data_IF_679921546529
#
_entry.id   IF_679921546529
#
_cell.length_a   1.000
_cell.length_b   1.000
_cell.length_c   1.000
_cell.angle_alpha   90.00
_cell.angle_beta   90.00
_cell.angle_gamma   90.00
#
_symmetry.space_group_name_H-M   'P 1'
#
loop_
_entity.id
_entity.type
_entity.pdbx_description
1 polymer ?
#
# COMPACT_ATOMS: atom_id res chain seq x y z
N UNK A 1 -4.08 -0.86 -3.97
CA UNK A 1 -3.25 -0.77 -4.96
C UNK A 1 -3.02 0.03 -5.83
N UNK A 2 -2.26 0.69 -6.12
CA UNK A 2 -1.91 1.97 -7.49
C UNK A 2 -0.84 0.85 -8.71
N UNK A 3 -1.07 1.52 -9.27
CA UNK A 3 0.26 1.72 -10.79
C UNK A 3 0.85 2.72 -11.74
N UNK A 4 0.67 3.49 -10.79
CA UNK A 4 1.12 5.04 -11.95
C UNK A 4 2.12 5.07 -12.67
N UNK A 5 1.94 5.50 -13.57
CA UNK A 5 2.94 5.73 -15.17
C UNK A 5 4.81 6.51 -14.25
N UNK A 6 3.87 7.21 -13.66
CA UNK A 6 5.40 7.94 -12.76
C UNK A 6 4.93 7.96 -11.08
N UNK A 7 5.94 7.21 -10.42
CA UNK A 7 5.58 6.99 -8.75
C UNK A 7 6.20 8.63 -8.18
N UNK A 8 7.21 9.10 -8.88
CA UNK A 8 7.72 10.15 -8.35
C UNK A 8 6.48 11.50 -8.06
N UNK A 9 5.75 11.51 -9.41
CA UNK A 9 4.72 12.58 -9.92
C UNK A 9 3.62 12.40 -8.57
N UNK A 10 2.69 10.69 -8.74
CA UNK A 10 1.86 10.90 -8.01
C UNK A 10 2.47 10.99 -6.52
N UNK A 11 3.29 10.71 -5.77
CA UNK A 11 3.68 11.10 -4.43
C UNK A 11 3.82 12.72 -4.26
N UNK A 12 4.41 13.45 -5.15
CA UNK A 12 4.12 14.78 -4.67
C UNK A 12 2.83 15.48 -5.27
N UNK A 13 1.63 15.24 -6.11
CA UNK A 13 0.35 15.37 -6.49
C UNK A 13 -0.02 14.79 -4.73
N UNK A 14 -0.02 13.84 -4.41
CA UNK A 14 -0.65 12.88 -3.44
C UNK A 14 -0.08 13.91 -1.50
N UNK A 15 0.79 14.49 -1.52
CA UNK A 15 1.55 15.07 -0.71
C UNK A 15 0.95 16.57 -0.73
N UNK A 16 0.85 17.03 -2.04
CA UNK A 16 -0.18 18.49 -2.00
C UNK A 16 -1.70 18.15 -1.54
N UNK A 17 -2.10 17.62 -1.54
CA UNK A 17 -3.54 17.18 -1.32
C UNK A 17 -3.05 17.03 0.48
N UNK A 18 -2.36 16.20 1.11
CA UNK A 18 -2.19 16.13 2.17
C UNK A 18 -1.30 16.93 3.17
N UNK A 19 -1.29 18.23 2.60
CA UNK A 19 -0.42 18.70 3.19
C UNK A 19 -0.47 19.25 4.64
N UNK A 20 0.46 19.20 5.31
CA UNK A 20 0.84 19.26 6.64
C UNK A 20 0.12 18.16 7.73
N UNK A 21 0.01 17.05 7.29
CA UNK A 21 -0.23 15.40 7.59
C UNK A 21 1.26 15.21 8.06
N UNK A 22 0.93 13.66 8.88
CA UNK A 22 1.99 13.06 9.11
C UNK A 22 1.94 11.88 8.24
N UNK A 23 3.10 11.54 7.61
CA UNK A 23 3.42 10.18 6.29
C UNK A 23 4.20 9.37 7.11
N UNK A 24 4.51 8.26 6.27
CA UNK A 24 5.47 7.22 6.35
C UNK A 24 5.57 6.78 4.90
N UNK A 25 6.54 6.92 3.78
CA UNK A 25 7.17 6.18 2.63
C UNK A 25 8.01 5.23 2.97
N UNK A 26 7.44 4.22 2.48
CA UNK A 26 8.34 2.80 2.73
C UNK A 26 8.75 3.10 1.48
N UNK A 27 10.32 2.23 1.08
CA UNK A 27 11.14 2.33 0.05
C UNK A 27 11.68 0.48 0.20
N UNK A 28 11.95 0.22 -0.76
CA UNK A 28 12.42 -1.57 -0.83
C UNK A 28 13.99 -1.40 -0.83
N UNK A 29 14.32 0.05 -1.18
CA UNK A 29 16.07 0.37 -0.98
C UNK A 29 16.56 1.20 -0.47
N UNK A 30 17.75 1.56 0.13
CA UNK A 30 17.93 2.89 0.47
C UNK A 30 18.81 3.42 -1.00
N UNK A 31 18.94 3.30 -2.05
CA UNK A 31 18.75 4.10 -3.09
C UNK A 31 17.23 4.47 -3.34
N UNK A 32 16.40 4.00 -3.32
CA UNK A 32 15.32 4.65 -3.69
C UNK A 32 14.92 5.81 -2.77
N UNK A 33 15.08 5.51 -1.60
CA UNK A 33 15.08 6.36 0.40
C UNK A 33 15.58 7.99 -0.20
N UNK A 34 17.25 7.74 -0.53
CA UNK A 34 18.03 8.76 -0.93
C UNK A 34 17.57 9.64 -2.29
N UNK A 35 16.78 8.88 -2.87
CA UNK A 35 16.48 9.64 -4.14
C UNK A 35 15.42 10.86 -4.08
N UNK A 36 14.30 9.55 -3.14
CA UNK A 36 13.02 10.26 -3.04
C UNK A 36 13.26 11.41 -2.23
N UNK A 37 13.89 11.24 -1.57
CA UNK A 37 14.47 12.24 -0.30
C UNK A 37 14.76 13.29 -1.21
N UNK A 38 16.16 13.44 -1.96
CA UNK A 38 16.38 14.24 -2.78
C UNK A 38 15.42 15.16 -3.63
N UNK A 39 14.44 14.52 -4.22
CA UNK A 39 13.22 14.77 -4.93
C UNK A 39 12.50 15.90 -4.37
N UNK A 40 11.94 15.46 -3.28
CA UNK A 40 11.22 15.88 -2.00
C UNK A 40 11.58 16.95 -1.68
N UNK A 41 12.73 17.25 -0.95
CA UNK A 41 13.95 18.55 -0.50
C UNK A 41 13.71 19.42 -1.89
N UNK A 42 14.60 19.13 -2.91
CA UNK A 42 13.75 19.97 -3.84
C UNK A 42 12.66 20.86 -4.15
N UNK A 43 11.82 19.82 -3.26
CA UNK A 43 10.36 20.58 -3.93
C UNK A 43 9.87 21.14 -2.09
N UNK A 44 10.92 21.72 -1.69
CA UNK A 44 10.54 22.19 -0.41
C UNK A 44 9.83 21.87 0.96
N UNK A 45 9.52 20.70 0.59
CA UNK A 45 8.52 19.61 1.72
C UNK A 45 9.82 19.18 2.81
N UNK A 46 9.18 19.23 3.84
CA UNK A 46 9.43 18.75 5.21
C UNK A 46 9.54 16.94 5.10
N UNK A 47 11.00 16.56 4.92
CA UNK A 47 10.88 15.11 4.72
C UNK A 47 12.27 14.50 5.38
N UNK A 48 12.09 13.61 6.25
CA UNK A 48 13.45 13.22 6.44
C UNK A 48 13.73 11.66 5.79
N UNK A 49 14.47 11.03 5.90
CA UNK A 49 15.00 9.85 5.22
C UNK A 49 15.33 8.88 6.59
N UNK A 50 15.30 7.93 6.57
CA UNK A 50 15.44 6.82 7.71
C UNK A 50 15.95 5.18 6.89
N UNK A 51 17.15 4.82 7.06
CA UNK A 51 17.65 3.61 6.58
C UNK A 51 18.91 2.72 7.60
N UNK A 52 19.31 1.88 7.18
CA UNK A 52 20.15 0.88 7.98
C UNK A 52 21.92 1.44 7.46
N UNK A 53 21.97 2.53 6.49
CA UNK A 53 23.14 2.94 5.86
C UNK A 53 23.63 4.51 6.92
N UNK A 54 22.82 4.74 7.75
CA UNK A 54 22.92 5.75 8.56
C UNK A 54 23.23 5.50 10.01
N UNK A 55 24.10 6.11 10.49
CA UNK A 55 24.46 6.43 12.17
C UNK A 55 23.46 5.84 13.14
N UNK A 56 23.45 5.41 14.18
CA UNK A 56 22.34 5.49 15.36
C UNK A 56 22.08 6.28 15.75
N UNK A 57 23.24 7.71 15.70
CA UNK A 57 22.54 9.12 16.16
C UNK A 57 21.72 9.49 15.17
N UNK A 58 21.90 9.22 14.08
CA UNK A 58 21.32 10.01 12.71
C UNK A 58 19.86 9.20 12.85
N UNK A 59 19.86 8.04 12.71
CA UNK A 59 18.74 7.76 13.10
C UNK A 59 17.61 7.60 14.45
N UNK A 60 18.22 7.75 15.59
CA UNK A 60 17.45 8.50 16.85
C UNK A 60 16.77 9.83 16.45
N UNK A 61 17.99 10.61 16.08
CA UNK A 61 17.30 11.80 15.96
C UNK A 61 15.91 12.06 14.89
N UNK A 62 15.77 11.33 13.47
CA UNK A 62 15.17 11.42 12.48
C UNK A 62 13.39 10.67 13.54
N UNK A 63 13.83 9.56 14.08
CA UNK A 63 13.13 8.89 15.32
C UNK A 63 12.00 10.04 15.70
N UNK A 64 13.18 11.06 16.72
CA UNK A 64 12.87 12.04 17.91
C UNK A 64 11.92 13.13 16.91
N UNK A 65 12.23 13.33 15.51
CA UNK A 65 12.13 14.66 14.99
C UNK A 65 10.94 14.29 14.18
N UNK A 66 10.29 13.29 13.92
CA UNK A 66 8.96 12.27 13.46
C UNK A 66 8.12 12.48 14.77
N UNK A 67 8.32 11.86 15.89
CA UNK A 67 7.81 11.82 17.01
C UNK A 67 7.26 13.21 17.33
N UNK A 68 7.81 14.01 17.40
CA UNK A 68 7.81 15.81 17.68
C UNK A 68 7.32 16.44 16.94
N UNK A 69 6.98 16.14 15.64
CA UNK A 69 6.33 16.80 14.77
C UNK A 69 7.25 17.92 13.82
N UNK A 70 8.49 17.37 14.56
CA UNK A 70 10.16 18.26 13.57
C UNK A 70 10.23 17.97 12.29
N UNK A 71 9.56 16.79 11.84
CA UNK A 71 9.48 16.17 10.56
C UNK A 71 8.51 15.57 9.86
N UNK A 72 7.13 16.22 9.62
CA UNK A 72 5.95 15.34 8.97
C UNK A 72 6.34 14.15 8.44
N UNK A 73 7.11 14.20 7.11
CA UNK A 73 7.12 12.76 6.30
C UNK A 73 8.34 12.44 6.73
N UNK A 74 8.56 10.91 6.83
CA UNK A 74 9.76 10.38 6.77
C UNK A 74 9.95 8.94 5.70
N UNK A 75 10.71 8.70 4.64
CA UNK A 75 11.29 8.08 3.54
C UNK A 75 12.12 7.18 4.37
N UNK A 76 11.44 5.50 4.18
CA UNK A 76 12.27 4.60 5.03
C UNK A 76 12.72 3.74 4.08
N UNK A 77 13.81 2.30 4.97
CA UNK A 77 13.49 1.09 4.23
C UNK A 77 12.91 0.79 5.52
N UNK A 78 12.58 -1.21 5.52
CA UNK A 78 11.68 -2.02 6.26
C UNK A 78 12.43 -1.37 8.11
N UNK A 79 13.00 -1.22 8.21
CA UNK A 79 13.84 -1.35 9.42
C UNK A 79 13.45 0.25 10.15
N UNK A 80 12.21 0.84 9.88
CA UNK A 80 11.89 2.14 10.29
C UNK A 80 10.36 2.04 11.39
N UNK A 81 10.56 1.79 12.84
CA UNK A 81 8.99 1.40 12.57
C UNK A 81 9.32 1.00 14.11
N UNK A 82 10.29 0.12 14.41
CA UNK A 82 10.44 -1.11 15.71
C UNK A 82 10.11 0.07 16.59
N UNK A 83 9.13 0.51 17.58
CA UNK A 83 9.21 1.58 18.88
C UNK A 83 8.74 3.00 18.37
N UNK A 84 8.13 2.96 17.27
CA UNK A 84 7.72 4.53 16.92
C UNK A 84 5.98 4.78 17.39
N UNK A 85 5.52 4.92 17.96
CA UNK A 85 4.02 4.81 19.04
C UNK A 85 3.71 6.10 18.79
N UNK A 86 3.60 6.62 17.37
CA UNK A 86 3.08 8.35 16.73
C UNK A 86 1.48 7.46 16.18
N UNK A 87 0.99 8.67 16.73
CA UNK A 87 -0.61 7.71 16.74
C UNK A 87 -1.64 8.40 15.63
N UNK A 88 -0.53 9.89 15.39
CA UNK A 88 -1.36 10.76 14.21
C UNK A 88 -0.36 10.41 12.72
N UNK A 89 -0.36 9.34 12.21
CA UNK A 89 0.18 9.25 11.02
C UNK A 89 -1.26 8.81 10.23
N UNK A 90 -1.41 9.97 9.02
CA UNK A 90 -2.59 10.22 8.03
C UNK A 90 -2.61 9.02 6.91
N UNK A 91 -1.04 8.68 6.49
CA UNK A 91 -0.85 8.06 5.44
C UNK A 91 0.25 7.32 5.55
N UNK A 92 0.64 6.13 5.13
CA UNK A 92 1.19 5.29 4.68
C UNK A 92 1.37 4.85 3.34
N UNK A 93 2.65 5.27 2.22
CA UNK A 93 2.55 4.95 1.02
C UNK A 93 4.01 3.40 0.96
N UNK A 94 3.57 2.54 0.61
CA UNK A 94 4.57 1.76 0.01
C UNK A 94 5.05 2.35 -1.53
N UNK A 95 6.27 2.69 -1.70
CA UNK A 95 7.22 3.12 -2.90
C UNK A 95 6.84 1.87 -3.79
N UNK A 96 7.34 0.55 -3.18
CA UNK A 96 7.12 -0.44 -3.71
C UNK A 96 6.65 -1.57 -3.14
N UNK A 97 6.32 -2.54 -3.95
CA UNK A 97 5.81 -3.68 -2.75
C UNK A 97 6.43 -4.01 -1.97
N UNK A 98 5.95 -4.71 -0.49
CA UNK A 98 6.87 -5.03 0.31
C UNK A 98 7.16 -6.64 0.09
N UNK A 99 7.81 -7.26 0.86
CA UNK A 99 8.45 -8.44 0.48
C UNK A 99 7.32 -9.64 0.93
N UNK A 100 6.31 -9.11 1.82
CA UNK A 100 5.63 -10.60 2.56
C UNK A 100 4.48 -9.49 2.86
N UNK A 101 2.99 -10.05 3.34
CA UNK A 101 1.99 -9.84 3.73
C UNK A 101 2.35 -9.08 5.18
N UNK A 102 2.77 -10.06 5.89
CA UNK A 102 3.52 -9.39 7.26
C UNK A 102 3.83 -8.15 7.36
N UNK A 103 4.88 -7.94 6.58
CA UNK A 103 5.57 -6.93 6.72
C UNK A 103 4.49 -5.52 6.03
N UNK A 104 3.70 -5.86 5.02
CA UNK A 104 2.47 -5.04 4.90
C UNK A 104 1.48 -4.58 5.40
N UNK A 105 1.31 -5.45 6.11
CA UNK A 105 0.07 -4.86 7.33
C UNK A 105 0.43 -4.24 8.88
N UNK A 106 1.84 -4.78 9.15
CA UNK A 106 3.12 -4.35 10.08
C UNK A 106 3.29 -2.30 10.03
N UNK A 107 3.67 -2.84 8.63
CA UNK A 107 3.94 -1.43 7.79
C UNK A 107 2.72 -0.14 7.77
N UNK A 108 1.43 -0.89 7.10
CA UNK A 108 0.52 -0.57 6.90
C UNK A 108 -0.42 -0.06 8.27
N UNK A 109 -0.61 -0.79 9.43
CA UNK A 109 -0.84 -0.46 10.72
C UNK A 109 -0.68 0.44 11.47
N UNK A 110 0.71 1.68 10.76
CA UNK A 110 0.74 2.85 11.79
C UNK A 110 0.03 3.67 11.37
N UNK A 111 -1.00 3.61 10.06
CA UNK A 111 -1.74 4.59 9.66
C UNK A 111 -2.75 4.45 10.93
N UNK A 112 -3.02 5.51 11.17
CA UNK A 112 -4.75 6.17 12.05
C UNK A 112 -4.83 5.16 13.37
N UNK A 113 -3.62 4.79 14.27
CA UNK A 113 -3.82 4.94 15.27
C UNK A 113 -4.78 5.03 16.40
N UNK A 114 -5.22 6.60 15.81
CA UNK A 114 -5.82 7.17 16.83
C UNK A 114 -7.73 7.33 16.41
N UNK A 115 -7.68 6.02 15.36
CA UNK A 115 -9.08 5.78 14.78
C UNK A 115 -9.66 6.77 14.11
N UNK A 116 -8.34 8.17 13.51
CA UNK A 116 -8.88 8.94 12.37
C UNK A 116 -8.86 8.24 10.87
N UNK A 117 -9.61 8.61 10.31
CA UNK A 117 -9.35 8.53 8.79
C UNK A 117 -7.84 8.12 8.28
N UNK A 118 -7.33 7.23 7.97
CA UNK A 118 -5.88 7.57 7.45
C UNK A 118 -5.81 6.58 6.26
N UNK A 119 -5.15 6.81 4.92
CA UNK A 119 -4.75 6.46 3.58
C UNK A 119 -3.97 5.04 3.89
N UNK A 120 -3.31 3.90 3.29
CA UNK A 120 -2.97 3.31 2.57
C UNK A 120 -2.91 2.88 1.54
N UNK A 121 -1.64 3.10 1.00
CA UNK A 121 -1.13 3.00 -0.73
C UNK A 121 -0.04 2.29 -0.73
N UNK A 122 -0.49 1.73 -1.89
CA UNK A 122 0.94 0.44 -2.51
C UNK A 122 0.95 1.17 -4.10
N UNK A 123 2.16 1.71 -4.14
CA UNK A 123 2.77 1.50 -5.67
C UNK A 123 3.02 0.37 -6.30
N UNK A 124 2.69 -0.13 -7.48
CA UNK A 124 2.92 -1.82 -7.65
C UNK A 124 3.90 -1.10 -8.80
N UNK A 125 4.34 -2.36 -9.26
CA UNK A 125 5.48 -2.26 -10.53
C UNK A 125 5.81 -3.38 -10.84
N UNK A 126 5.83 -4.21 -11.68
CA UNK A 126 6.29 -5.54 -11.76
C UNK A 126 7.60 -6.03 -11.76
N UNK A 127 8.21 -4.69 -12.03
CA UNK A 127 9.90 -4.51 -11.57
C UNK A 127 10.16 -5.31 -9.75
N UNK A 128 8.86 -4.53 -9.21
CA UNK A 128 9.20 -4.81 -7.84
C UNK A 128 9.23 -6.10 -7.45
N UNK A 129 8.62 -6.90 -8.02
CA UNK A 129 8.71 -8.78 -7.78
C UNK A 129 10.35 -9.25 -8.43
N UNK A 130 10.54 -8.21 -9.23
CA UNK A 130 12.03 -8.87 -9.31
C UNK A 130 13.31 -8.23 -8.26
N UNK A 131 13.37 -7.08 -8.25
CA UNK A 131 13.92 -6.24 -7.15
C UNK A 131 13.97 -7.36 -5.89
N UNK A 132 12.13 -7.83 -5.23
CA UNK A 132 11.72 -8.68 -4.49
C UNK A 132 12.59 -9.79 -4.30
N UNK A 133 12.98 -10.52 -5.82
CA UNK A 133 13.98 -11.80 -5.89
C UNK A 133 15.12 -11.72 -5.61
N UNK A 134 15.90 -10.63 -6.45
CA UNK A 134 16.95 -10.47 -6.15
C UNK A 134 17.43 -10.44 -4.68
N UNK A 135 16.55 -9.68 -3.61
CA UNK A 135 17.31 -9.33 -2.81
C UNK A 135 17.18 -11.01 -1.78
N UNK A 136 15.69 -11.36 -2.04
CA UNK A 136 15.66 -12.64 -1.71
C UNK A 136 17.08 -14.08 -1.67
N UNK A 137 17.39 -13.90 -3.11
CA UNK A 137 18.46 -14.40 -3.78
C UNK A 137 19.59 -14.05 -3.01
N UNK A 138 20.00 -12.74 -3.00
CA UNK A 138 21.13 -12.53 -2.49
C UNK A 138 21.33 -12.61 -0.69
N UNK A 139 20.19 -12.68 -0.18
CA UNK A 139 19.98 -12.84 1.65
C UNK A 139 21.43 -13.82 1.83
N UNK A 140 21.71 -13.38 2.77
CA UNK A 140 22.97 -13.73 3.71
C UNK A 140 22.44 -15.08 4.50
N UNK A 141 23.18 -16.39 4.34
CA UNK A 141 22.76 -17.23 4.83
C UNK A 141 24.02 -18.14 5.30
N UNK A 142 25.34 -17.18 6.00
CA UNK A 142 26.28 -17.48 6.06
C UNK A 142 26.35 -18.51 7.55
N UNK A 143 25.35 -17.92 8.34
CA UNK A 143 25.28 -18.33 9.97
C UNK A 143 24.33 -19.05 9.70
N UNK A 144 23.48 -19.93 9.20
CA UNK A 144 22.54 -20.63 9.07
C UNK A 144 22.69 -21.69 8.60
N UNK A 145 22.40 -23.30 9.63
CA UNK A 145 22.75 -24.18 8.47
C UNK A 145 21.61 -24.59 7.21
N UNK A 146 22.35 -25.10 6.02
CA UNK A 146 22.28 -25.18 4.75
C UNK A 146 20.59 -26.35 4.92
N UNK A 147 20.03 -26.68 5.46
CA UNK A 147 18.99 -27.27 5.28
C UNK A 147 17.71 -26.41 6.01
N UNK A 148 17.86 -25.58 7.09
CA UNK A 148 17.02 -24.41 7.14
C UNK A 148 17.32 -23.09 6.39
N UNK A 149 18.44 -22.78 6.00
CA UNK A 149 17.96 -21.71 4.90
C UNK A 149 17.50 -22.41 3.47
N UNK A 150 17.46 -23.32 3.11
CA UNK A 150 16.51 -24.26 2.30
C UNK A 150 15.28 -23.65 2.89
N UNK A 151 14.89 -24.00 3.69
CA UNK A 151 13.31 -24.20 4.47
C UNK A 151 13.03 -22.54 4.68
N UNK A 152 13.91 -21.70 4.96
CA UNK A 152 13.50 -20.56 5.07
C UNK A 152 13.42 -19.81 3.37
N UNK A 153 14.34 -19.93 3.14
CA UNK A 153 14.32 -19.55 1.30
C UNK A 153 12.68 -19.70 0.58
N UNK A 154 12.42 -21.20 0.55
CA UNK A 154 11.24 -21.36 -0.19
C UNK A 154 9.92 -21.13 0.99
N UNK A 155 10.26 -20.95 2.40
CA UNK A 155 9.33 -19.80 2.92
C UNK A 155 9.36 -18.70 2.59
N UNK A 156 10.19 -17.63 2.56
CA UNK A 156 10.12 -16.32 1.97
C UNK A 156 9.64 -16.06 0.71
N UNK A 157 9.74 -17.21 -0.73
CA UNK A 157 9.61 -17.12 -1.94
C UNK A 157 7.96 -17.33 -1.91
N UNK A 158 7.52 -18.31 -0.92
CA UNK A 158 5.56 -18.65 -1.25
C UNK A 158 5.20 -16.94 -0.30
N UNK A 159 5.92 -16.31 0.60
CA UNK A 159 5.23 -15.11 1.06
C UNK A 159 5.60 -13.91 0.03
N UNK A 160 6.13 -13.94 -0.60
CA UNK A 160 6.58 -12.83 -2.01
C UNK A 160 5.42 -13.27 -3.01
N UNK A 161 4.96 -14.47 -3.28
CA UNK A 161 4.12 -14.94 -3.98
C UNK A 161 2.81 -14.27 -3.53
N UNK A 162 2.50 -14.65 -2.69
CA UNK A 162 1.04 -14.26 -1.92
C UNK A 162 0.92 -12.66 -2.13
N UNK A 163 2.18 -11.81 -1.92
CA UNK A 163 2.00 -10.28 -1.63
C UNK A 163 2.03 -10.14 -3.54
N UNK A 164 2.24 -10.90 -3.96
CA UNK A 164 2.14 -10.76 -5.64
C UNK A 164 0.77 -10.79 -5.67
N UNK A 165 0.44 -11.74 -5.65
CA UNK A 165 -1.33 -12.38 -5.50
C UNK A 165 -2.17 -11.17 -5.02
N UNK A 166 -1.91 -10.37 -3.78
CA UNK A 166 -2.29 -9.17 -3.43
C UNK A 166 -2.20 -7.76 -4.12
N UNK A 167 -1.43 -7.85 -4.97
CA UNK A 167 -1.37 -6.26 -5.91
C UNK A 167 -1.90 -6.77 -7.67
N UNK A 168 -2.56 -8.04 -7.46
CA UNK A 168 -2.84 -8.51 -8.65
C UNK A 168 -4.16 -8.81 -8.67
N UNK A 169 -5.06 -9.00 -7.10
CA UNK A 169 -6.22 -9.40 -7.14
C UNK A 169 -7.30 -7.99 -7.50
N UNK A 170 -8.42 -8.44 -7.81
CA UNK A 170 -9.78 -7.53 -7.36
C UNK A 170 -10.53 -7.96 -6.77
N UNK A 171 -10.13 -8.68 -5.59
CA UNK A 171 -11.22 -8.97 -4.67
C UNK A 171 -11.23 -7.95 -3.45
N UNK A 172 -11.96 -7.84 -2.53
CA UNK A 172 -11.96 -6.80 -1.39
C UNK A 172 -10.71 -7.21 -0.93
N UNK A 173 -9.33 -6.15 -0.79
CA UNK A 173 -8.12 -5.70 -0.64
C UNK A 173 -8.13 -6.16 1.25
N UNK A 174 -9.05 -5.72 1.93
CA UNK A 174 -9.15 -5.92 2.87
C UNK A 174 -9.58 -7.62 3.65
N UNK A 175 -10.29 -8.11 2.49
CA UNK A 175 -10.42 -9.43 2.49
C UNK A 175 -9.77 -10.67 2.04
N UNK A 176 -8.72 -10.07 1.65
CA UNK A 176 -7.65 -10.95 1.25
C UNK A 176 -6.45 -10.68 2.42
N UNK A 177 -6.35 -9.58 2.77
CA UNK A 177 -5.53 -9.45 4.56
C UNK A 177 -6.13 -10.39 5.80
N UNK A 178 -7.33 -10.28 5.48
CA UNK A 178 -7.99 -10.77 6.78
C UNK A 178 -7.99 -12.66 6.38
N UNK A 179 -8.56 -12.97 5.07
CA UNK A 179 -8.51 -14.46 4.73
C UNK A 179 -6.49 -14.78 4.99
N UNK A 180 -5.71 -14.09 4.76
CA UNK A 180 -4.38 -14.55 4.99
C UNK A 180 -3.89 -14.35 6.47
N UNK A 181 -4.62 -14.01 7.29
CA UNK A 181 -4.04 -14.40 8.83
C UNK A 181 -5.40 -14.79 9.33
N UNK A 182 -6.32 -15.95 8.50
CA UNK A 182 -7.08 -17.00 8.99
C UNK A 182 -8.72 -16.54 9.39
N UNK A 183 -8.97 -15.38 9.08
CA UNK A 183 -10.12 -14.67 9.48
C UNK A 183 -11.30 -15.13 7.83
N UNK A 184 -12.51 -15.37 8.17
CA UNK A 184 -12.96 -15.41 7.40
C UNK A 184 -14.47 -14.44 7.14
N UNK A 185 -13.68 -13.46 6.36
CA UNK A 185 -14.56 -12.34 6.10
C UNK A 185 -16.16 -12.15 5.02
N UNK A 186 -17.39 -12.39 5.36
CA UNK A 186 -18.49 -12.38 4.78
C UNK A 186 -18.85 -11.62 3.79
N UNK A 187 -18.39 -10.32 4.12
CA UNK A 187 -18.75 -8.93 2.99
C UNK A 187 -17.37 -8.79 2.52
N UNK A 188 -17.68 -7.66 1.80
CA UNK A 188 -16.52 -6.46 1.04
C UNK A 188 -16.21 -5.60 2.10
N UNK A 189 -15.18 -4.59 2.34
CA UNK A 189 -15.51 -4.00 3.17
C UNK A 189 -15.96 -2.68 2.76
N UNK A 190 -16.28 -2.22 1.11
CA UNK A 190 -16.88 -1.17 0.98
C UNK A 190 -16.48 0.24 0.86
N UNK A 191 -14.93 -0.29 0.92
CA UNK A 191 -13.75 1.37 1.64
C UNK A 191 -12.48 1.02 0.78
N UNK A 192 -11.93 -0.25 0.36
CA UNK A 192 -10.82 -0.29 0.22
C UNK A 192 -10.56 0.18 -1.30
N UNK A 193 -9.61 0.04 -2.00
CA UNK A 193 -9.51 0.68 -3.80
C UNK A 193 -10.17 -0.15 -4.56
N UNK A 194 -10.41 -1.75 -4.79
CA UNK A 194 -10.92 -2.81 -5.32
C UNK A 194 -12.37 -2.76 -5.28
N UNK A 195 -12.82 -2.36 -3.83
CA UNK A 195 -14.38 -2.23 -3.61
C UNK A 195 -15.03 -0.95 -4.16
N UNK A 196 -14.24 0.43 -4.31
CA UNK A 196 -14.97 1.60 -4.49
C UNK A 196 -14.42 1.28 -5.88
N UNK A 197 -13.37 0.39 -6.70
CA UNK A 197 -13.65 0.57 -8.47
C UNK A 197 -14.32 -0.33 -8.70
N UNK A 198 -15.26 0.50 -10.25
CA UNK A 198 -15.68 -0.31 -11.23
C UNK A 198 -14.84 -1.57 -11.97
N UNK A 199 -15.26 -2.48 -11.81
CA UNK A 199 -14.95 -3.45 -13.21
C UNK A 199 -15.80 -4.05 -14.13
N UNK A 200 -14.96 -4.27 -15.26
CA UNK A 200 -15.78 -4.86 -16.18
C UNK A 200 -15.26 -6.12 -16.19
N UNK A 201 -16.75 -6.81 -16.15
CA UNK A 201 -16.18 -8.52 -16.47
C UNK A 201 -15.62 -8.93 -17.76
N UNK A 202 -14.98 -9.72 -18.66
CA UNK A 202 -14.90 -10.60 -19.13
C UNK A 202 -15.08 -11.52 -19.47
N UNK A 203 -15.55 -12.27 -20.06
CA UNK A 203 -15.61 -13.56 -20.82
C UNK A 203 -14.28 -13.92 -21.42
N UNK A 204 -13.60 -14.94 -20.87
CA UNK A 204 -12.04 -15.35 -21.50
C UNK A 204 -12.28 -16.70 -21.73
N UNK A 205 -13.24 -17.23 -21.83
CA UNK A 205 -13.14 -19.16 -21.44
C UNK A 205 -12.17 -19.41 -22.41
N UNK A 206 -12.40 -19.13 -23.86
CA UNK A 206 -11.41 -19.77 -24.85
C UNK A 206 -10.19 -19.60 -24.51
N UNK A 207 -9.67 -17.72 -24.01
CA UNK A 207 -8.45 -17.63 -23.86
C UNK A 207 -7.73 -18.42 -22.90
N UNK A 208 -8.47 -18.75 -22.02
CA UNK A 208 -8.58 -19.81 -20.72
C UNK A 208 -8.05 -21.02 -21.14
N UNK A 209 -8.82 -21.65 -22.06
CA UNK A 209 -8.08 -23.30 -22.64
C UNK A 209 -6.92 -23.17 -23.57
N UNK A 210 -7.18 -21.82 -24.11
CA UNK A 210 -5.50 -22.20 -24.64
C UNK A 210 -4.60 -21.74 -23.88
N UNK A 211 -4.55 -21.27 -22.83
CA UNK A 211 -3.46 -21.33 -21.92
C UNK A 211 -3.11 -22.64 -21.09
N UNK A 212 -4.05 -23.24 -20.60
CA UNK A 212 -4.55 -24.63 -20.27
C UNK A 212 -3.61 -25.91 -21.17
N UNK A 213 -4.20 -25.48 -22.91
CA UNK A 213 -3.41 -26.54 -24.12
C UNK A 213 -1.72 -26.09 -23.46
N UNK A 214 -1.79 -24.75 -23.37
CA UNK A 214 -0.46 -24.34 -23.75
C UNK A 214 0.60 -25.30 -22.54
N UNK A 215 -0.35 -25.81 -20.73
CA UNK A 215 0.30 -25.67 -19.84
C UNK A 215 0.45 -27.59 -19.96
N UNK A 216 -0.48 -27.76 -20.42
CA UNK A 216 -0.60 -29.06 -20.96
C UNK A 216 0.71 -29.39 -22.01
N UNK A 217 0.60 -29.48 -23.19
CA UNK A 217 1.96 -29.32 -24.51
C UNK A 217 3.21 -29.40 -23.51
N UNK A 218 3.15 -28.66 -22.38
CA UNK A 218 4.76 -28.51 -22.10
C UNK A 218 4.74 -28.97 -20.62
N UNK A 219 3.76 -29.89 -20.56
CA UNK A 219 4.10 -31.14 -19.50
C UNK A 219 4.27 -29.95 -18.15
N UNK A 220 3.99 -28.86 -18.12
CA UNK A 220 3.73 -28.25 -16.50
C UNK A 220 4.85 -27.47 -16.14
N UNK A 221 6.25 -27.46 -17.08
CA UNK A 221 7.47 -27.47 -17.16
C UNK A 221 7.85 -26.09 -16.77
N UNK A 222 7.16 -24.94 -17.24
CA UNK A 222 7.53 -23.41 -17.38
C UNK A 222 6.43 -22.76 -16.52
N UNK A 223 6.76 -21.41 -16.29
CA UNK A 223 6.19 -20.78 -15.35
C UNK A 223 5.55 -19.50 -16.09
N UNK A 224 5.01 -18.60 -15.76
CA UNK A 224 3.79 -17.81 -15.91
C UNK A 224 4.18 -16.77 -17.41
N UNK A 225 5.66 -16.46 -17.41
CA UNK A 225 6.16 -15.75 -18.64
C UNK A 225 6.28 -16.64 -19.55
N UNK A 226 7.05 -17.67 -19.37
CA UNK A 226 7.21 -18.38 -21.06
C UNK A 226 5.53 -19.12 -20.93
N UNK A 227 4.78 -19.05 -20.56
CA UNK A 227 3.15 -19.68 -20.82
C UNK A 227 2.84 -18.38 -21.91
N UNK A 228 3.03 -17.19 -21.26
CA UNK A 228 2.63 -16.08 -21.94
C UNK A 228 3.37 -15.81 -23.25
N UNK A 229 4.20 -15.89 -22.95
CA UNK A 229 5.00 -15.63 -24.00
C UNK A 229 4.75 -16.26 -25.12
N UNK A 230 5.00 -17.65 -25.08
CA UNK A 230 4.55 -18.86 -26.11
C UNK A 230 2.78 -18.57 -26.76
N UNK A 231 2.18 -17.94 -25.85
CA UNK A 231 0.26 -18.27 -27.08
C UNK A 231 0.51 -17.13 -26.74
N UNK A 232 1.47 -15.76 -27.19
CA UNK A 232 1.46 -14.55 -27.61
C UNK A 232 2.21 -14.77 -29.07
N UNK A 233 2.84 -15.79 -29.32
CA UNK A 233 3.88 -15.73 -30.30
C UNK A 233 5.26 -15.19 -30.14
N UNK A 234 5.87 -14.90 -29.15
CA UNK A 234 6.93 -14.09 -28.84
C UNK A 234 8.24 -14.96 -29.64
N UNK A 235 9.12 -13.70 -29.89
CA UNK A 235 10.29 -14.12 -30.36
C UNK A 235 11.31 -13.87 -29.72
N UNK A 236 11.61 -14.72 -29.00
CA UNK A 236 12.61 -14.35 -27.39
C UNK A 236 13.82 -15.56 -27.50
N UNK A 237 14.81 -15.58 -27.76
CA UNK A 237 15.66 -16.37 -27.34
C UNK A 237 15.76 -17.62 -26.54
N UNK A 238 14.71 -17.35 -25.47
CA UNK A 238 14.61 -18.48 -24.65
C UNK A 238 13.66 -19.47 -25.08
N UNK A 239 12.54 -19.04 -25.75
CA UNK A 239 11.37 -19.50 -26.74
C UNK A 239 12.12 -20.81 -27.79
N UNK A 240 13.06 -19.94 -28.16
CA UNK A 240 13.87 -20.57 -29.59
C UNK A 240 14.73 -21.92 -28.75
N UNK A 241 15.29 -21.50 -27.58
CA UNK A 241 16.32 -22.45 -26.99
C UNK A 241 15.03 -24.14 -26.67
N UNK A 242 13.98 -23.75 -25.85
CA UNK A 242 12.91 -24.73 -25.32
C UNK A 242 12.36 -25.72 -26.79
N UNK A 243 12.23 -24.73 -27.59
CA UNK A 243 11.52 -25.35 -29.25
C UNK A 243 10.42 -25.00 -28.97
N UNK A 244 9.66 -23.74 -28.29
CA UNK A 244 8.06 -23.17 -28.23
C UNK A 244 7.55 -23.12 -29.43
N UNK A 245 7.85 -23.18 -30.18
CA UNK A 245 7.51 -22.69 -31.73
C UNK A 245 6.57 -23.69 -32.60
N UNK A 246 7.41 -25.11 -31.82
CA UNK A 246 6.53 -26.36 -31.99
C UNK A 246 5.14 -26.62 -31.38
N UNK A 247 5.48 -25.98 -30.62
CA UNK A 247 3.45 -25.97 -29.70
C UNK A 247 2.76 -25.92 -30.50
N UNK A 248 1.55 -26.15 -30.58
CA UNK A 248 0.48 -25.73 -31.12
C UNK A 248 -0.38 -24.70 -30.70
N UNK A 249 -0.05 -24.68 -29.53
CA UNK A 249 -0.03 -23.24 -28.74
C UNK A 249 0.11 -22.27 -28.67
N UNK A 250 1.48 -22.02 -30.15
CA UNK A 250 2.32 -21.21 -30.26
C UNK A 250 1.63 -19.98 -31.13
N UNK A 251 1.32 -19.18 -30.47
CA UNK A 251 1.08 -17.52 -31.19
C UNK A 251 -0.73 -17.64 -31.31
N UNK A 252 -1.14 -18.30 -30.95
CA UNK A 252 -2.62 -18.49 -30.68
C UNK A 252 -3.54 -17.37 -29.91
N UNK A 253 -3.17 -16.41 -29.29
CA UNK A 253 -3.33 -15.12 -28.75
C UNK A 253 -2.26 -13.83 -29.11
N UNK A 254 -1.73 -14.46 -30.16
CA UNK A 254 -0.86 -13.09 -30.50
C UNK A 254 -1.45 -11.36 -30.54
N UNK A 255 -3.12 -11.53 -30.84
CA UNK A 255 -4.06 -10.32 -30.57
C UNK A 255 -4.19 -10.33 -29.31
N UNK A 256 -4.10 -10.89 -28.21
CA UNK A 256 -4.39 -10.75 -27.07
C UNK A 256 -3.12 -9.53 -26.34
N UNK A 257 -3.86 -9.09 -25.10
CA UNK A 257 -3.47 -8.08 -24.34
C UNK A 257 -2.33 -8.81 -22.86
N UNK A 258 -1.45 -8.74 -23.14
CA UNK A 258 -0.37 -9.65 -22.21
C UNK A 258 -0.78 -9.33 -20.90
N UNK A 259 -1.14 -8.19 -20.13
CA UNK A 259 -1.69 -7.61 -19.31
C UNK A 259 -2.90 -8.45 -18.68
N UNK A 260 -3.82 -8.20 -19.57
CA UNK A 260 -4.96 -9.35 -19.71
C UNK A 260 -4.82 -10.76 -19.81
N UNK A 261 -3.69 -11.46 -20.05
CA UNK A 261 -3.40 -12.86 -19.82
C UNK A 261 -3.03 -13.08 -18.33
N UNK A 262 -2.06 -12.19 -18.05
CA UNK A 262 -1.51 -12.32 -16.76
C UNK A 262 -2.95 -11.82 -15.75
N UNK A 263 -3.79 -11.27 -15.89
CA UNK A 263 -4.96 -11.07 -15.33
C UNK A 263 -5.75 -12.52 -15.39
N UNK A 264 -6.13 -13.37 -16.56
CA UNK A 264 -6.80 -14.61 -16.47
C UNK A 264 -6.06 -15.35 -15.54
N UNK A 265 -4.53 -15.52 -16.19
CA UNK A 265 -3.67 -16.84 -14.95
C UNK A 265 -3.87 -16.32 -13.77
N UNK A 266 -4.41 -15.27 -13.39
CA UNK A 266 -4.42 -15.28 -11.75
C UNK A 266 -5.61 -15.73 -11.04
N UNK A 267 -6.88 -15.40 -12.69
CA UNK A 267 -7.89 -16.39 -12.12
C UNK A 267 -8.27 -17.44 -12.25
N UNK A 268 -7.52 -18.13 -13.09
CA UNK A 268 -7.12 -19.79 -13.32
C UNK A 268 -6.45 -20.47 -12.07
N UNK A 269 -5.24 -19.33 -11.44
CA UNK A 269 -4.97 -20.74 -9.94
C UNK A 269 -5.83 -19.71 -9.18
N UNK A 270 -6.87 -18.89 -8.94
CA UNK A 270 -7.76 -18.52 -7.80
C UNK A 270 -9.03 -19.11 -7.80
N UNK A 271 -9.31 -20.24 -9.21
CA UNK A 271 -10.73 -21.02 -9.19
C UNK A 271 -9.49 -22.26 -8.97
N UNK A 272 -8.60 -22.33 -9.18
CA UNK A 272 -7.72 -23.89 -9.08
C UNK A 272 -7.87 -24.70 -10.18
N UNK A 273 -7.79 -24.22 -11.44
CA UNK A 273 -7.78 -24.49 -12.56
C UNK A 273 -6.54 -24.97 -12.81
N UNK A 274 -5.40 -24.41 -12.66
CA UNK A 274 -3.86 -24.49 -12.64
C UNK A 274 -3.32 -24.28 -11.60
N UNK A 275 -2.34 -24.67 -10.36
CA UNK A 275 -1.46 -24.54 -10.20
C UNK A 275 -0.30 -24.31 -10.00
N UNK A 276 0.84 -23.42 -9.16
CA UNK A 276 2.13 -23.43 -8.65
C UNK A 276 2.66 -25.04 -7.95
N UNK A 277 3.49 -24.76 -9.00
CA UNK A 277 4.17 -25.84 -8.52
C UNK A 277 5.80 -25.49 -8.01
N UNK A 278 6.58 -26.58 -7.96
CA UNK A 278 8.24 -26.28 -7.74
C UNK A 278 8.74 -25.41 -9.18
N UNK A 279 9.57 -24.49 -8.00
CA UNK A 279 10.62 -23.20 -9.12
C UNK A 279 9.43 -22.14 -10.22
N UNK A 280 7.96 -22.23 -9.63
CA UNK A 280 7.27 -21.48 -10.20
C UNK A 280 6.91 -21.64 -11.17
N UNK A 281 6.90 -22.56 -11.36
CA UNK A 281 6.13 -23.39 -13.06
C UNK A 281 4.72 -23.53 -12.95
N UNK A 282 3.98 -23.90 -14.15
CA UNK A 282 2.55 -23.83 -13.30
C UNK A 282 2.26 -25.27 -13.93
N UNK A 283 1.43 -25.91 -13.29
CA UNK A 283 0.79 -27.30 -13.61
C UNK A 283 -0.53 -27.20 -13.63
N UNK A 284 -1.33 -27.85 -13.99
CA UNK A 284 -2.68 -28.20 -14.53
C UNK A 284 -3.35 -28.62 -13.22
N UNK A 285 -4.56 -27.52 -12.77
CA UNK A 285 -4.79 -28.46 -11.36
C UNK A 285 -6.58 -28.85 -11.51
N UNK A 286 -7.41 -28.44 -10.93
CA UNK A 286 -8.57 -29.46 -11.68
C UNK A 286 -9.39 -28.79 -12.51
N UNK A 287 -9.62 -29.18 -13.45
CA UNK A 287 -9.96 -28.70 -15.14
C UNK A 287 -10.79 -29.57 -15.51
N UNK A 288 -11.85 -30.28 -14.50
CA UNK A 288 -12.81 -30.98 -14.66
C UNK A 288 -14.25 -29.84 -15.04
N UNK A 289 -14.15 -29.01 -13.75
CA UNK A 289 -14.89 -28.01 -14.79
C UNK A 289 -15.94 -27.25 -15.87
N UNK A 290 -14.40 -27.26 -16.05
CA UNK A 290 -14.29 -26.26 -17.30
C UNK A 290 -14.56 -27.00 -18.55
N UNK A 291 -14.43 -28.82 -18.20
CA UNK A 291 -15.19 -29.53 -19.54
C UNK A 291 -17.01 -29.21 -19.68
N UNK A 292 -17.57 -28.60 -18.39
CA UNK A 292 -19.41 -28.41 -18.35
C UNK A 292 -19.92 -27.53 -19.73
N UNK A 293 -20.64 -27.45 -20.08
CA UNK A 293 -20.84 -26.94 -21.51
C UNK A 293 -21.17 -25.41 -21.18
N UNK A 294 -21.39 -25.29 -20.01
CA UNK A 294 -22.11 -24.21 -19.21
C UNK A 294 -21.37 -22.86 -18.13
N UNK A 295 -19.84 -23.98 -18.22
CA UNK A 295 -18.67 -23.17 -17.27
C UNK A 295 -17.86 -21.81 -18.24
N UNK A 296 -18.22 -20.52 -17.27
CA UNK A 296 -17.21 -19.19 -17.95
C UNK A 296 -16.38 -19.07 -16.77
N UNK A 297 -15.07 -18.56 -17.46
CA UNK A 297 -13.36 -18.27 -17.04
C UNK A 297 -14.26 -16.51 -17.18
N UNK A 298 -15.11 -15.65 -15.84
CA UNK A 298 -14.53 -14.14 -16.04
C UNK A 298 -13.61 -13.72 -15.35
N UNK A 299 -13.11 -12.70 -16.16
CA UNK A 299 -12.05 -11.89 -15.58
C UNK A 299 -12.78 -10.67 -15.59
N UNK A 300 -12.36 -10.05 -14.28
CA UNK A 300 -12.59 -8.42 -13.44
C UNK A 300 -11.47 -7.93 -14.42
N UNK A 301 -11.70 -6.80 -15.21
CA UNK A 301 -10.67 -5.54 -15.79
C UNK A 301 -11.39 -4.24 -15.40
N UNK A 302 -10.43 -3.35 -15.21
CA UNK A 302 -10.15 -2.16 -14.85
C UNK A 302 -9.98 -1.47 -16.33
N UNK A 303 -10.26 -0.17 -16.23
CA UNK A 303 -9.83 0.73 -17.59
C UNK A 303 -8.57 0.82 -17.93
N UNK A 304 -7.79 0.73 -16.97
CA UNK A 304 -6.70 0.96 -17.02
C UNK A 304 -5.43 -0.76 -17.76
N UNK A 305 -6.67 -1.41 -17.51
CA UNK A 305 -6.52 -2.77 -18.49
C UNK A 305 -6.42 -2.35 -19.92
N UNK A 306 -7.21 -1.88 -20.25
CA UNK A 306 -8.03 -1.77 -21.58
C UNK A 306 -7.09 -0.62 -22.34
N UNK A 307 -6.22 0.54 -21.59
CA UNK A 307 -5.60 1.59 -22.19
C UNK A 307 -3.83 1.54 -22.21
N UNK A 308 -3.38 0.95 -23.14
CA UNK A 308 -2.19 1.37 -23.18
C UNK A 308 -1.69 2.82 -23.26
N UNK A 309 -2.85 4.05 -23.56
CA UNK A 309 -2.87 5.02 -23.70
C UNK A 309 -3.84 6.34 -22.98
N UNK A 310 -4.13 6.60 -21.89
CA UNK A 310 -5.13 7.35 -21.54
C UNK A 310 -4.57 8.06 -20.35
N UNK A 311 -4.60 9.28 -20.01
CA UNK A 311 -3.97 9.91 -19.19
C UNK A 311 -5.09 10.36 -17.98
N UNK A 312 -4.97 10.05 -16.64
CA UNK A 312 -6.06 10.20 -15.59
C UNK A 312 -6.51 10.93 -15.00
N UNK A 313 -7.98 10.71 -14.93
CA UNK A 313 -8.83 12.21 -14.20
C UNK A 313 -8.39 11.93 -12.84
N UNK A 314 -8.49 12.95 -11.76
CA UNK A 314 -8.74 13.13 -10.65
C UNK A 314 -9.88 12.59 -10.04
N UNK A 315 -9.54 11.48 -9.02
CA UNK A 315 -10.45 11.05 -8.44
C UNK A 315 -11.07 12.17 -7.23
N UNK A 316 -12.22 12.23 -6.34
CA UNK A 316 -13.22 12.75 -5.60
C UNK A 316 -12.53 12.43 -4.27
N UNK A 317 -12.22 13.99 -3.17
CA UNK A 317 -11.52 13.58 -2.01
C UNK A 317 -12.70 12.52 -1.57
N UNK A 318 -11.89 12.18 -0.35
CA UNK A 318 -12.20 11.48 1.27
C UNK A 318 -12.70 12.09 1.85
N UNK A 319 -13.75 11.32 2.61
CA UNK A 319 -14.77 11.37 3.74
C UNK A 319 -13.97 11.35 5.08
N UNK A 320 -13.90 12.50 5.82
CA UNK A 320 -13.60 13.03 7.24
C UNK A 320 -12.98 13.60 7.92
N UNK A 321 -12.20 14.68 6.77
CA UNK A 321 -12.33 16.30 7.09
C UNK A 321 -13.36 16.98 6.75
N UNK A 322 -14.40 16.66 5.92
CA UNK A 322 -15.78 17.20 5.00
C UNK A 322 -16.70 18.02 6.18
N UNK A 323 -16.69 17.69 7.89
CA UNK A 323 -16.94 18.17 8.91
C UNK A 323 -16.43 19.84 9.52
N UNK A 324 -15.51 19.84 8.75
CA UNK A 324 -15.09 21.25 8.87
C UNK A 324 -15.17 22.13 7.90
N UNK A 325 -16.12 23.29 7.99
CA UNK A 325 -15.95 24.29 7.29
C UNK A 325 -14.28 25.38 6.73
N UNK A 326 -14.26 25.64 5.67
CA UNK A 326 -13.13 26.87 5.52
C UNK A 326 -12.74 27.06 7.28
N UNK A 327 -13.53 28.00 7.98
CA UNK A 327 -12.83 28.75 8.85
C UNK A 327 -12.44 27.86 10.03
N UNK A 328 -13.17 26.34 10.18
CA UNK A 328 -12.83 25.26 10.77
C UNK A 328 -11.61 24.87 10.86
N UNK A 329 -10.87 24.41 9.45
CA UNK A 329 -9.41 24.14 9.31
C UNK A 329 -8.81 25.91 9.93
N UNK A 330 -9.15 26.79 9.44
CA UNK A 330 -8.15 27.87 10.37
C UNK A 330 -7.71 27.71 12.15
N UNK A 331 -9.01 27.35 12.23
CA UNK A 331 -9.03 27.45 13.63
C UNK A 331 -8.01 25.93 14.53
N UNK A 332 -8.38 25.39 13.43
CA UNK A 332 -7.60 23.69 13.61
C UNK A 332 -5.76 24.51 13.29
N UNK A 333 -5.46 24.87 12.45
CA UNK A 333 -3.99 24.93 12.61
C UNK A 333 -3.64 25.76 13.54
N UNK A 334 -4.28 26.59 14.14
CA UNK A 334 -3.82 27.71 15.48
C UNK A 334 -4.08 26.98 16.51
N UNK A 335 -4.60 25.44 16.95
CA UNK A 335 -4.73 24.87 17.80
C UNK A 335 -3.44 24.02 17.57
N UNK A 336 -3.31 23.46 16.39
CA UNK A 336 -2.11 22.40 16.03
C UNK A 336 -0.66 23.26 16.97
N UNK A 337 -0.83 24.40 16.25
CA UNK A 337 0.38 25.56 16.21
C UNK A 337 0.43 24.98 18.26
N UNK A 338 -0.66 26.23 18.43
CA UNK A 338 -0.13 25.79 20.32
C UNK A 338 0.15 24.28 20.90
N UNK A 339 -0.86 23.43 20.74
CA UNK A 339 -0.37 22.40 20.95
C UNK A 339 1.33 21.56 21.17
N UNK A 340 2.16 21.91 19.50
CA UNK A 340 3.21 22.09 19.17
C UNK A 340 3.97 22.97 20.01
N UNK A 341 3.54 24.32 20.64
CA UNK A 341 4.34 24.85 21.95
C UNK A 341 4.62 24.16 22.65
N UNK A 342 3.46 23.93 23.53
CA UNK A 342 3.16 23.30 24.45
C UNK A 342 3.93 22.04 25.04
N UNK A 343 3.73 21.17 24.25
CA UNK A 343 4.49 20.16 23.47
C UNK A 343 6.10 20.36 23.85
N UNK A 344 6.82 21.30 23.39
CA UNK A 344 8.27 21.44 23.40
C UNK A 344 8.54 22.06 24.88
N UNK A 345 7.51 23.24 25.06
CA UNK A 345 7.58 23.07 26.93
C UNK A 345 7.75 22.27 27.34
N UNK A 346 6.97 21.17 27.33
CA UNK A 346 6.82 20.21 28.19
C UNK A 346 7.27 19.08 27.95
N UNK A 347 8.43 18.98 26.62
CA UNK A 347 9.84 18.27 26.31
C UNK A 347 8.62 16.90 26.03
N UNK A 348 7.42 16.45 25.36
CA UNK A 348 6.65 15.54 25.35
C UNK A 348 6.35 15.43 23.86
N UNK A 349 5.28 14.33 22.79
CA UNK A 349 5.15 14.61 21.75
C UNK A 349 3.76 15.49 21.63
N UNK A 350 4.01 15.89 20.44
CA UNK A 350 2.43 16.58 20.54
C UNK A 350 1.05 16.23 20.70
N UNK A 351 0.86 14.65 20.55
CA UNK A 351 0.04 13.98 20.45
C UNK A 351 -0.60 13.63 21.91
N UNK A 352 0.27 13.49 22.89
CA UNK A 352 0.53 13.39 24.30
C UNK A 352 -0.52 14.83 25.06
N UNK A 353 -0.14 15.74 24.52
CA UNK A 353 -1.46 17.28 24.70
C UNK A 353 -2.59 17.00 24.25
N UNK A 354 -2.81 16.72 23.06
CA UNK A 354 -3.68 16.17 22.43
C UNK A 354 -4.10 16.15 21.15
N UNK A 355 -4.91 14.89 21.09
CA UNK A 355 -4.71 13.59 19.45
C UNK A 355 -5.44 15.36 18.67
N UNK A 356 -5.27 14.60 17.43
CA UNK A 356 -6.32 15.79 16.25
C UNK A 356 -7.53 15.29 16.23
N UNK A 357 -8.04 14.09 16.85
CA UNK A 357 -9.55 13.71 16.85
C UNK A 357 -10.14 14.67 18.40
N UNK A 358 -9.09 15.11 19.39
CA UNK A 358 -9.52 16.08 20.12
C UNK A 358 -9.69 17.66 20.32
N UNK A 359 -8.56 18.00 19.00
CA UNK A 359 -8.83 19.26 18.26
C UNK A 359 -10.13 19.51 17.35
N UNK A 360 -10.11 18.57 16.60
CA UNK A 360 -11.15 18.51 15.58
C UNK A 360 -12.51 18.67 16.46
N UNK A 361 -12.62 18.06 17.80
CA UNK A 361 -13.92 18.31 18.39
C UNK A 361 -14.07 19.89 19.30
N UNK A 362 -12.78 20.33 19.42
CA UNK A 362 -13.12 21.33 20.08
C UNK A 362 -12.90 22.52 18.81
N UNK A 363 -12.63 21.79 17.19
CA UNK A 363 -13.12 22.92 16.42
C UNK A 363 -15.15 22.79 16.11
N UNK A 364 -15.62 21.91 15.92
CA UNK A 364 -16.94 21.76 15.45
C UNK A 364 -17.38 22.23 17.31
N UNK A 365 -16.65 21.98 18.56
CA UNK A 365 -17.94 22.36 19.56
C UNK A 365 -17.43 24.20 19.73
N UNK A 366 -16.51 24.68 19.41
CA UNK A 366 -16.10 25.62 19.30
C UNK A 366 -16.08 26.03 21.39
N UNK A 367 -15.38 25.45 22.12
CA UNK A 367 -15.63 25.65 23.91
C UNK A 367 -15.45 26.72 24.53
N UNK A 368 -15.45 27.68 24.82
CA UNK A 368 -15.55 28.74 25.43
C UNK A 368 -15.21 28.53 27.45
N UNK A 369 -15.98 27.81 27.62
CA UNK A 369 -16.16 28.01 29.15
C UNK A 369 -15.64 26.44 29.54
N UNK A 370 -14.82 26.18 30.43
CA UNK A 370 -14.84 24.51 31.29
C UNK A 370 -15.09 23.59 31.08
N UNK A 371 -16.24 24.22 31.34
CA UNK A 371 -17.64 23.06 31.20
C UNK A 371 -17.97 22.59 29.61
N UNK A 372 -17.99 23.60 28.70
CA UNK A 372 -17.74 22.87 27.33
C UNK A 372 -16.70 22.57 26.85
N UNK A 373 -15.16 22.62 27.71
CA UNK A 373 -14.14 22.02 27.52
C UNK A 373 -14.06 20.45 27.83
N UNK A 374 -14.89 20.37 28.74
CA UNK A 374 -15.11 19.19 29.70
C UNK A 374 -15.71 18.25 28.45
N UNK A 375 -17.10 18.80 27.84
CA UNK A 375 -17.89 17.96 26.99
C UNK A 375 -16.92 17.54 25.76
N UNK A 376 -15.77 18.22 25.42
CA UNK A 376 -14.68 17.69 24.33
C UNK A 376 -14.08 16.49 24.63
N UNK A 377 -14.15 15.63 23.23
CA UNK A 377 -13.97 13.92 23.32
C UNK A 377 -12.20 14.04 23.67
N UNK A 378 -11.61 13.58 24.39
CA UNK A 378 -10.26 13.27 24.41
C UNK A 378 -9.81 14.38 26.20
N UNK A 379 -10.82 15.34 26.59
CA UNK A 379 -10.54 16.08 27.52
C UNK A 379 -11.06 15.81 28.68
N UNK A 380 -10.15 15.30 29.31
CA UNK A 380 -10.77 14.98 30.53
C UNK A 380 -9.83 16.01 32.15
N UNK A 381 -10.70 15.91 33.25
CA UNK A 381 -10.29 17.41 34.23
C UNK A 381 -8.47 17.44 34.37
N UNK A 382 -7.26 16.36 33.78
CA UNK A 382 -6.04 16.37 34.28
C UNK A 382 -5.39 16.62 33.50
N UNK A 383 -6.03 16.80 32.09
CA UNK A 383 -5.77 17.59 30.44
C UNK A 383 -6.33 19.04 30.68
N UNK A 384 -7.65 19.04 31.18
CA UNK A 384 -8.10 20.38 31.35
C UNK A 384 -7.33 21.24 32.28
N UNK A 385 -7.02 21.04 33.56
CA UNK A 385 -6.21 21.73 34.35
C UNK A 385 -4.97 21.99 33.91
N UNK A 386 -4.40 21.45 33.14
CA UNK A 386 -2.81 21.71 32.48
C UNK A 386 -2.88 22.45 31.56
N UNK A 387 -3.83 22.32 30.27
CA UNK A 387 -3.66 23.23 28.82
C UNK A 387 -4.79 23.93 28.79
N UNK A 388 -6.16 23.12 28.99
CA UNK A 388 -7.47 23.81 28.68
C UNK A 388 -7.68 25.07 28.60
N UNK A 389 -6.92 26.09 29.60
CA UNK A 389 -7.40 27.59 29.68
C UNK A 389 -6.54 27.98 28.32
N UNK A 390 -5.25 27.66 28.21
CA UNK A 390 -4.98 28.01 26.93
C UNK A 390 -5.50 27.87 25.56
N UNK A 391 -6.03 26.30 25.32
CA UNK A 391 -6.89 26.42 24.56
C UNK A 391 -8.13 27.48 24.15
N UNK A 392 -8.76 27.08 25.50
CA UNK A 392 -9.96 27.99 25.16
C UNK A 392 -9.85 29.54 24.93
N UNK A 393 -8.45 29.91 25.16
CA UNK A 393 -8.15 31.70 24.75
C UNK A 393 -8.10 31.53 23.27
N UNK A 394 -7.80 30.64 22.71
CA UNK A 394 -7.84 30.81 21.14
C UNK A 394 -8.43 30.53 20.49
N UNK A 395 -9.82 29.75 21.13
CA UNK A 395 -10.80 29.39 20.87
C UNK A 395 -11.68 30.87 20.45
N UNK A 396 -11.71 31.47 21.94
CA UNK A 396 -12.34 32.97 22.15
C UNK A 396 -11.30 34.00 21.14
N UNK A 397 -10.49 33.77 20.87
CA UNK A 397 -9.67 34.96 20.20
C UNK A 397 -10.25 34.40 18.75
N UNK A 398 -10.16 33.52 18.47
CA UNK A 398 -10.84 33.33 16.69
C UNK A 398 -12.20 33.37 16.72
N UNK A 399 -12.80 33.12 17.79
CA UNK A 399 -14.34 33.40 17.66
C UNK A 399 -15.07 34.62 17.50
N UNK A 400 -13.92 35.88 18.11
CA UNK A 400 -13.93 37.64 17.88
C UNK A 400 -13.61 37.62 16.38
N UNK A 401 -12.50 36.88 15.66
CA UNK A 401 -12.43 37.20 14.44
C UNK A 401 -13.38 37.01 13.38
N UNK A 402 -14.23 36.13 13.52
CA UNK A 402 -15.27 36.02 12.68
C UNK A 402 -16.64 36.65 13.15
N UNK A 403 -17.15 37.54 14.02
CA UNK A 403 -17.95 38.64 14.57
C UNK A 403 -17.69 39.59 13.65
#
# INVERSE_FOLDING_TARGET
VDKPQNKERFILDFIERHRGESGIIYCATRKNVDSLYTLLRKQHISVGKYHAGMSNEERKQMQNDFVFDYTSIVIATNAFGMGIDKSNVRFVIHYNMPSSMENYYQEAGRAGRDGLNSECILLFSPQDIIINRFLLEHKDFSDVDPIDAMTIRERDIKRLQIMEGYCYTTECLRNYILKYFGEDPKKPCDDCGNCLRQFETLDMTDEAKKIINCIYESRGRYGKNIIMDTVLGAKTARLEEIGASEYKSYGVLEASNKTLLRRLIEELLLEGYIQTGEYQVLKLGDISKLKLKDTKVLVKITDEDKATNRKLKPKKNIKGMDSLTSSGFKLFDKLKELRLEIAREEKMPPYIVFNDKTLIDMCAKMPTTKSDMLNVSGVGENKYGKYGERFIAVIKEYAKQLK
#
